data_IF_947134751125
#
_entry.id   IF_947134751125
#
_cell.length_a   1.000
_cell.length_b   1.000
_cell.length_c   1.000
_cell.angle_alpha   90.00
_cell.angle_beta   90.00
_cell.angle_gamma   90.00
#
_symmetry.space_group_name_H-M   'P 1'
#
loop_
_entity.id
_entity.type
_entity.pdbx_description
1 polymer ?
#
# COMPACT_ATOMS: atom_id res chain seq x y z
N UNK A 1 -9.96 -21.78 -4.30
CA UNK A 1 -10.08 -19.70 -4.83
C UNK A 1 -9.17 -19.56 -4.55
N UNK A 2 -9.01 -18.27 -5.18
CA UNK A 2 -7.60 -17.17 -5.38
C UNK A 2 -7.85 -16.74 -4.23
N UNK A 3 -7.24 -16.55 -3.50
CA UNK A 3 -6.64 -15.44 -2.28
C UNK A 3 -6.58 -14.05 -2.54
N UNK A 4 -7.37 -13.40 -2.02
CA UNK A 4 -7.44 -11.85 -2.38
C UNK A 4 -6.20 -11.20 -2.00
N UNK A 5 -4.79 -11.13 -1.69
CA UNK A 5 -3.65 -10.97 -1.55
C UNK A 5 -3.08 -11.37 -3.23
N UNK A 6 -3.29 -13.05 -3.12
CA UNK A 6 -2.65 -13.26 -4.83
C UNK A 6 -3.08 -12.05 -6.06
N UNK A 7 -4.77 -11.71 -5.99
CA UNK A 7 -5.33 -11.04 -7.22
C UNK A 7 -4.65 -10.11 -6.86
N UNK A 8 -3.64 -9.00 -5.67
CA UNK A 8 -3.37 -8.22 -5.40
C UNK A 8 -1.96 -8.07 -6.39
N UNK A 9 -1.34 -8.69 -5.79
CA UNK A 9 0.07 -8.93 -7.02
C UNK A 9 0.39 -8.90 -7.95
N UNK A 10 -1.06 -9.35 -8.71
CA UNK A 10 -1.23 -9.47 -10.14
C UNK A 10 -1.54 -7.98 -10.60
N UNK A 11 -2.37 -6.93 -9.80
CA UNK A 11 -2.67 -5.49 -10.61
C UNK A 11 -1.38 -4.90 -9.20
N UNK A 12 -0.80 -4.19 -8.59
CA UNK A 12 -0.07 -3.48 -7.78
C UNK A 12 1.15 -4.47 -7.58
N UNK A 13 2.31 -3.51 -7.55
CA UNK A 13 3.85 -3.63 -7.40
C UNK A 13 3.84 -4.90 -6.07
N UNK A 14 4.30 -5.93 -5.86
CA UNK A 14 4.82 -6.85 -4.92
C UNK A 14 5.03 -6.49 -3.64
N UNK A 15 5.76 -5.52 -3.92
CA UNK A 15 6.53 -4.62 -2.84
C UNK A 15 5.31 -3.95 -2.08
N UNK A 16 4.44 -3.26 -2.82
CA UNK A 16 3.53 -2.67 -1.95
C UNK A 16 2.47 -3.60 -1.13
N UNK A 17 1.92 -4.73 -1.82
CA UNK A 17 1.78 -5.86 -0.99
C UNK A 17 2.11 -6.69 -0.11
N UNK A 18 3.22 -6.45 0.08
CA UNK A 18 4.06 -7.40 0.83
C UNK A 18 4.26 -6.46 2.24
N UNK A 19 4.76 -4.80 2.04
CA UNK A 19 5.00 -4.01 3.21
C UNK A 19 4.20 -3.12 3.96
N UNK A 20 3.23 -2.97 2.62
CA UNK A 20 1.84 -2.00 3.29
C UNK A 20 0.30 -2.33 3.30
N UNK A 21 -0.30 -2.10 4.22
CA UNK A 21 -1.52 -2.60 4.27
C UNK A 21 -2.56 -1.23 3.49
N UNK A 22 -3.59 -2.07 2.94
CA UNK A 22 -4.66 -0.92 1.93
C UNK A 22 -5.51 -0.59 3.28
N UNK A 23 -5.46 0.66 3.89
CA UNK A 23 -6.07 1.17 4.81
C UNK A 23 -7.42 2.19 4.14
N UNK A 24 -7.81 1.98 3.20
CA UNK A 24 -8.64 2.71 2.80
C UNK A 24 -8.65 2.55 0.96
N UNK A 25 -9.99 2.41 0.09
CA UNK A 25 -9.99 2.31 -1.12
C UNK A 25 -11.20 3.48 -1.42
N UNK A 26 -11.24 4.58 -2.02
CA UNK A 26 -12.21 5.38 -2.88
C UNK A 26 -12.25 5.48 -4.52
N UNK A 27 -13.42 5.36 -4.65
CA UNK A 27 -13.84 5.32 -6.26
C UNK A 27 -14.35 6.79 -6.39
N UNK A 28 -13.71 7.71 -6.76
CA UNK A 28 -14.39 9.24 -7.18
C UNK A 28 -15.10 9.02 -8.99
N UNK A 29 -15.86 8.99 -9.08
CA UNK A 29 -16.04 8.80 -10.70
C UNK A 29 -14.99 7.97 -12.03
N UNK A 30 -14.12 8.38 -12.00
CA UNK A 30 -13.45 8.18 -12.90
C UNK A 30 -11.68 7.64 -12.27
N UNK A 31 -11.54 7.86 -10.86
CA UNK A 31 -10.49 7.77 -10.35
C UNK A 31 -10.69 6.90 -9.44
N UNK A 32 -9.93 6.37 -8.92
CA UNK A 32 -9.16 5.23 -8.05
C UNK A 32 -8.32 5.50 -7.21
N UNK A 33 -8.53 5.91 -5.77
CA UNK A 33 -7.80 6.53 -4.76
C UNK A 33 -6.97 4.76 -3.48
N UNK A 34 -6.15 4.63 -3.32
CA UNK A 34 -5.96 3.72 -2.47
C UNK A 34 -4.52 4.34 -1.87
N UNK A 35 -5.23 4.11 -0.31
CA UNK A 35 -4.69 4.86 0.65
C UNK A 35 -3.60 2.96 0.97
N UNK A 36 -2.34 3.70 1.06
CA UNK A 36 -1.95 2.81 1.71
C UNK A 36 -0.93 3.04 3.24
N UNK A 37 -0.92 1.74 4.25
CA UNK A 37 -0.10 2.19 5.50
C UNK A 37 1.01 0.85 6.02
N UNK A 38 1.93 1.34 5.74
CA UNK A 38 3.25 0.80 6.73
C UNK A 38 3.15 -0.44 7.42
N UNK A 39 3.73 -1.70 7.50
CA UNK A 39 2.95 -2.51 8.22
C UNK A 39 4.20 -2.17 9.30
N UNK A 40 4.01 -2.42 10.36
CA UNK A 40 5.07 -2.46 11.66
C UNK A 40 5.48 -3.51 12.31
N UNK A 41 6.03 -4.69 11.18
CA UNK A 41 6.16 -5.47 11.63
C UNK A 41 7.74 -5.58 12.48
N UNK A 42 8.39 -4.63 12.25
CA UNK A 42 10.20 -4.31 12.48
C UNK A 42 10.56 -5.24 14.03
N UNK A 43 9.38 -5.64 14.73
CA UNK A 43 9.51 -6.32 15.83
C UNK A 43 10.45 -7.40 15.45
N UNK A 44 9.33 -8.36 14.54
CA UNK A 44 10.37 -9.40 14.44
C UNK A 44 11.46 -9.42 13.58
N UNK A 45 12.25 -8.94 12.76
CA UNK A 45 13.18 -8.75 12.13
C UNK A 45 14.22 -8.05 12.49
N UNK A 46 14.62 -7.78 13.86
CA UNK A 46 15.48 -7.11 14.79
C UNK A 46 15.43 -7.15 16.24
N UNK A 47 15.10 -8.26 16.59
CA UNK A 47 15.01 -8.74 18.09
C UNK A 47 16.03 -7.97 19.07
N UNK A 48 17.45 -7.63 18.26
CA UNK A 48 18.33 -7.28 19.11
C UNK A 48 18.30 -5.54 18.93
N UNK A 49 17.68 -4.96 18.51
CA UNK A 49 17.35 -3.52 18.37
C UNK A 49 16.58 -2.56 18.71
N UNK A 50 16.55 -2.02 19.65
CA UNK A 50 15.49 -0.96 19.78
C UNK A 50 15.29 -0.40 18.95
N UNK A 51 14.04 -0.31 18.07
CA UNK A 51 13.74 0.26 17.12
C UNK A 51 13.17 2.01 17.40
N UNK A 52 13.80 3.41 17.44
CA UNK A 52 13.08 4.36 17.55
C UNK A 52 12.62 4.73 16.52
N UNK A 53 10.73 5.28 16.62
CA UNK A 53 10.33 5.68 15.78
C UNK A 53 10.45 7.18 15.29
N UNK A 54 11.04 7.87 13.96
CA UNK A 54 11.00 9.22 13.67
C UNK A 54 9.84 10.21 13.65
N UNK A 55 8.95 9.21 13.60
CA UNK A 55 7.47 10.26 13.16
C UNK A 55 7.56 9.73 11.51
N UNK A 56 6.49 9.73 11.21
CA UNK A 56 5.99 9.69 9.99
C UNK A 56 6.21 10.45 8.99
N UNK A 57 6.52 10.41 7.59
CA UNK A 57 6.75 11.31 6.75
C UNK A 57 5.68 12.04 6.41
N UNK A 58 5.71 12.71 5.92
CA UNK A 58 4.21 13.52 4.85
C UNK A 58 3.89 12.34 3.48
N UNK A 59 2.36 12.30 3.79
CA UNK A 59 1.62 11.53 2.93
C UNK A 59 1.99 12.16 1.71
N UNK A 60 2.34 10.92 0.91
CA UNK A 60 2.98 11.13 -0.81
C UNK A 60 1.67 10.42 -1.27
N UNK A 61 1.53 11.27 -2.81
CA UNK A 61 0.41 10.75 -3.89
C UNK A 61 1.62 10.09 -5.05
N UNK A 62 1.11 8.93 -5.43
CA UNK A 62 2.08 8.44 -7.02
C UNK A 62 0.49 8.28 -7.97
N UNK A 63 1.04 9.02 -8.88
CA UNK A 63 0.20 8.89 -10.28
C UNK A 63 0.17 7.16 -10.71
N UNK A 64 -0.74 6.41 -10.88
CA UNK A 64 0.12 4.93 -11.42
C UNK A 64 -0.47 5.05 -12.64
N UNK A 65 -0.83 3.80 -13.36
CA UNK A 65 -1.43 3.42 -14.70
C UNK A 65 -2.96 2.90 -14.56
N UNK A 66 -3.67 3.90 -15.33
CA UNK A 66 -4.96 3.58 -15.34
C UNK A 66 -5.73 2.05 -15.29
N UNK A 67 -6.35 1.71 -14.52
CA UNK A 67 -7.00 0.50 -14.01
C UNK A 67 -8.59 0.48 -14.80
N UNK A 68 -8.58 -0.41 -15.21
CA UNK A 68 -9.97 -0.46 -16.55
C UNK A 68 -10.50 1.47 -16.67
N UNK A 69 -9.90 1.79 -17.29
CA UNK A 69 -10.49 3.26 -17.81
C UNK A 69 -10.53 4.59 -16.41
N UNK A 70 -10.27 3.74 -15.24
CA UNK A 70 -9.94 4.99 -13.77
C UNK A 70 -8.71 5.08 -13.86
N UNK A 71 -8.33 6.62 -13.42
CA UNK A 71 -6.71 7.13 -13.48
C UNK A 71 -6.46 6.70 -11.32
N UNK A 72 -5.82 6.19 -11.64
CA UNK A 72 -5.05 5.45 -10.45
C UNK A 72 -4.39 6.36 -9.30
N UNK A 73 -4.76 6.76 -7.97
CA UNK A 73 -3.81 7.49 -6.98
C UNK A 73 -3.56 6.22 -5.84
N UNK A 74 -2.12 6.41 -5.75
CA UNK A 74 -1.63 5.53 -4.69
C UNK A 74 -1.35 6.56 -3.28
N UNK A 75 -1.62 6.31 -2.52
CA UNK A 75 -2.18 7.35 -1.40
C UNK A 75 -1.45 6.90 0.26
#
# INVERSE_FOLDING_TARGET
MMDSKEILKLILPEYLVEHFNITKVEELNSRLDIYFEEKNDYGHQLPDRQLVSKGFYPMTTIEDFPLRGKSVKLH
#
